data_IF_353931171501
#
_entry.id   IF_353931171501
#
_cell.length_a   1.000
_cell.length_b   1.000
_cell.length_c   1.000
_cell.angle_alpha   90.00
_cell.angle_beta   90.00
_cell.angle_gamma   90.00
#
_symmetry.space_group_name_H-M   'P 1'
#
loop_
_entity.id
_entity.type
_entity.pdbx_description
1 polymer ?
#
# COMPACT_ATOMS: atom_id res chain seq x y z
N UNK A 1 6.08 16.19 5.62
CA UNK A 1 6.18 16.19 4.06
C UNK A 1 4.96 16.60 3.59
N UNK A 2 5.44 17.15 2.72
CA UNK A 2 3.84 17.78 2.40
C UNK A 2 3.13 16.83 0.72
N UNK A 3 2.03 16.53 1.22
CA UNK A 3 1.02 15.44 0.04
C UNK A 3 0.84 16.34 -1.27
N UNK A 4 1.09 15.93 -2.47
CA UNK A 4 0.63 17.13 -3.36
C UNK A 4 -0.44 16.50 -4.34
N UNK A 5 -1.01 15.24 -4.15
CA UNK A 5 -1.84 14.06 -4.88
C UNK A 5 -1.61 12.86 -3.89
N UNK A 6 -2.70 12.28 -4.14
CA UNK A 6 -2.58 10.84 -3.40
C UNK A 6 -3.66 9.73 -3.99
N UNK A 7 -3.96 8.77 -4.19
CA UNK A 7 -4.92 7.87 -4.85
C UNK A 7 -4.43 6.26 -3.74
N UNK A 8 -5.22 5.80 -3.53
CA UNK A 8 -5.68 4.33 -2.72
C UNK A 8 -6.50 3.49 -3.49
N UNK A 9 -5.94 2.15 -3.76
CA UNK A 9 -6.82 0.97 -3.70
C UNK A 9 -6.98 -0.04 -2.99
N UNK A 10 -8.16 -0.34 -2.97
CA UNK A 10 -8.40 -1.17 -2.16
C UNK A 10 -8.92 -3.08 -2.43
N UNK A 11 -8.62 -3.73 -1.61
CA UNK A 11 -8.81 -5.15 -2.16
C UNK A 11 -9.48 -5.65 -0.79
N UNK A 12 -10.51 -6.40 -0.79
CA UNK A 12 -11.84 -6.66 0.55
C UNK A 12 -11.49 -8.29 0.23
N UNK A 13 -11.07 -9.40 1.17
CA UNK A 13 -11.73 -10.68 1.23
C UNK A 13 -12.40 -10.84 2.27
N UNK A 14 -13.39 -11.47 1.94
CA UNK A 14 -14.61 -12.23 2.98
C UNK A 14 -14.13 -13.32 3.85
N UNK A 15 -14.92 -13.69 4.83
CA UNK A 15 -14.15 -14.76 5.36
C UNK A 15 -15.09 -16.09 4.51
N UNK A 16 -13.49 -17.14 4.59
CA UNK A 16 -14.05 -18.33 4.24
C UNK A 16 -13.83 -19.35 4.91
N UNK A 17 -14.91 -20.32 6.02
CA UNK A 17 -14.35 -21.03 7.18
C UNK A 17 -13.75 -22.16 6.44
N UNK A 18 -12.40 -22.31 7.32
CA UNK A 18 -11.24 -22.98 7.11
C UNK A 18 -10.49 -22.74 5.70
N UNK A 19 -10.74 -21.53 5.23
CA UNK A 19 -9.82 -21.02 4.05
C UNK A 19 -9.21 -19.92 4.34
N UNK A 20 -9.72 -18.63 4.49
CA UNK A 20 -9.67 -17.76 5.12
C UNK A 20 -9.98 -16.76 5.82
N UNK A 21 -9.31 -15.46 7.07
CA UNK A 21 -10.28 -14.70 7.44
C UNK A 21 -10.59 -13.64 6.70
N UNK A 22 -11.65 -13.41 7.08
CA UNK A 22 -11.86 -11.76 6.52
C UNK A 22 -10.70 -10.97 6.34
N UNK A 23 -10.25 -9.93 5.44
CA UNK A 23 -9.06 -8.94 5.76
C UNK A 23 -9.08 -8.65 4.47
N UNK A 24 -8.51 -6.89 4.46
CA UNK A 24 -8.67 -5.71 3.42
C UNK A 24 -7.28 -5.25 3.12
N UNK A 25 -6.94 -5.33 1.86
CA UNK A 25 -5.92 -4.80 1.92
C UNK A 25 -6.04 -3.47 1.09
N UNK A 26 -4.87 -2.17 1.49
CA UNK A 26 -5.03 -1.32 1.13
C UNK A 26 -3.64 -0.92 -0.03
N UNK A 27 -3.61 -0.13 -1.04
CA UNK A 27 -2.73 -0.05 -1.67
C UNK A 27 -2.40 1.83 -2.20
N UNK A 28 -1.71 2.37 -1.31
CA UNK A 28 -1.96 3.38 -1.35
C UNK A 28 -0.26 4.37 -2.24
N UNK A 29 -0.59 5.44 -3.02
CA UNK A 29 0.44 6.06 -3.32
C UNK A 29 0.44 7.67 -3.22
N UNK A 30 1.53 8.57 -2.84
CA UNK A 30 1.20 9.77 -2.50
C UNK A 30 2.42 10.26 -2.73
N UNK A 31 2.28 11.54 -3.89
CA UNK A 31 3.50 12.24 -4.39
C UNK A 31 3.68 13.90 -3.02
N UNK A 32 5.09 13.59 -2.83
CA UNK A 32 5.60 14.14 -2.11
C UNK A 32 6.87 15.19 -2.27
N UNK A 33 6.94 16.28 -1.89
CA UNK A 33 8.26 16.81 -2.50
C UNK A 33 9.53 15.73 -2.31
N UNK A 34 9.30 14.89 -1.32
CA UNK A 34 10.60 13.89 -1.48
C UNK A 34 10.36 12.95 -2.63
N UNK A 35 9.69 12.36 -3.19
CA UNK A 35 9.38 11.70 -3.96
C UNK A 35 7.71 11.25 -4.26
N UNK A 36 7.62 9.61 -4.43
CA UNK A 36 6.35 9.42 -3.85
C UNK A 36 6.53 7.96 -2.89
N UNK A 37 6.24 8.34 -1.63
CA UNK A 37 5.37 7.17 -1.01
C UNK A 37 4.77 6.49 -1.12
N UNK A 38 4.71 4.89 -0.85
CA UNK A 38 4.16 4.09 -1.17
C UNK A 38 3.86 3.45 0.05
N UNK A 39 2.60 2.36 -0.05
CA UNK A 39 2.60 2.46 1.63
C UNK A 39 1.40 0.71 1.20
N UNK A 40 1.39 -0.05 1.40
CA UNK A 40 0.55 -1.34 1.63
C UNK A 40 0.30 -1.82 2.85
N UNK A 41 -1.07 -2.04 3.29
CA UNK A 41 -1.40 -1.95 4.43
C UNK A 41 -3.07 -3.43 4.53
N UNK A 42 -2.25 -4.00 5.23
CA UNK A 42 -3.05 -5.26 5.63
C UNK A 42 -4.05 -5.10 7.09
N UNK A 43 -5.40 -5.20 7.27
CA UNK A 43 -6.29 -4.90 8.39
C UNK A 43 -7.21 -6.18 8.30
N UNK A 44 -6.71 -6.96 9.32
CA UNK A 44 -7.35 -8.16 9.92
C UNK A 44 -7.74 -8.29 11.06
N UNK A 45 -8.48 -8.54 11.47
CA UNK A 45 -9.29 -8.96 12.94
C UNK A 45 -8.70 -7.45 14.17
N UNK A 46 -8.85 -6.53 13.55
CA UNK A 46 -8.87 -4.96 14.12
C UNK A 46 -7.00 -4.93 14.27
N UNK A 47 -6.26 -5.32 13.59
CA UNK A 47 -4.82 -5.27 13.49
C UNK A 47 -4.43 -4.94 12.30
N UNK A 48 -3.46 -3.73 12.00
CA UNK A 48 -3.33 -3.41 10.92
C UNK A 48 -1.83 -3.62 10.52
N UNK A 49 -0.98 -4.18 9.79
CA UNK A 49 0.75 -4.50 9.00
C UNK A 49 0.13 -3.64 8.42
N UNK A 50 1.56 -2.49 8.33
CA UNK A 50 1.53 -1.98 7.36
C UNK A 50 3.61 -1.69 7.29
N UNK A 51 3.45 -1.63 5.90
CA UNK A 51 4.93 -1.06 5.12
C UNK A 51 4.87 -0.40 4.32
N UNK A 52 6.10 0.81 4.52
CA UNK A 52 5.93 2.00 3.42
C UNK A 52 7.56 1.87 3.07
N UNK A 53 7.30 2.59 1.80
CA UNK A 53 8.72 2.76 0.53
C UNK A 53 8.21 4.43 0.15
N UNK A 54 9.87 4.78 -0.01
CA UNK A 54 10.07 6.32 -0.34
C UNK A 54 10.71 5.56 -1.91
N UNK A 55 9.84 6.06 -2.76
CA UNK A 55 10.47 6.58 -4.17
C UNK A 55 10.88 8.19 -5.02
N UNK A 56 12.02 8.35 -4.44
CA UNK A 56 12.64 9.42 -4.54
C UNK A 56 12.65 9.96 -6.42
N UNK A 57 12.89 9.45 -7.49
CA UNK A 57 12.74 9.58 -8.45
C UNK A 57 11.56 9.17 -9.32
N UNK A 58 10.64 8.37 -8.63
CA UNK A 58 9.54 8.46 -9.18
C UNK A 58 8.40 8.99 -10.01
N UNK A 59 7.32 8.35 -10.74
CA UNK A 59 5.93 9.81 -11.11
C UNK A 59 5.05 9.14 -10.62
N UNK A 60 4.00 9.79 -10.39
CA UNK A 60 2.74 9.32 -10.06
C UNK A 60 2.34 8.52 -10.96
N UNK A 61 2.33 8.93 -12.23
CA UNK A 61 1.37 8.03 -12.73
C UNK A 61 1.45 6.26 -12.85
N UNK A 62 3.33 6.31 -12.71
CA UNK A 62 3.86 5.09 -12.92
C UNK A 62 3.52 4.35 -11.37
N UNK A 63 3.38 5.45 -10.10
CA UNK A 63 3.19 4.73 -8.87
C UNK A 63 2.03 4.28 -9.09
N UNK A 64 0.77 4.62 -9.44
CA UNK A 64 -0.35 4.69 -9.51
C UNK A 64 -0.50 2.78 -10.04
N UNK A 65 0.13 2.81 -11.42
CA UNK A 65 0.05 1.32 -12.43
C UNK A 65 0.75 0.61 -11.43
N UNK A 66 1.70 0.62 -10.34
CA UNK A 66 2.52 -0.31 -10.12
C UNK A 66 1.56 -0.58 -8.70
N UNK A 67 0.61 0.21 -8.00
CA UNK A 67 0.00 0.02 -6.97
C UNK A 67 -1.47 -0.90 -7.43
N UNK A 68 -2.19 -0.29 -8.30
CA UNK A 68 -3.30 -0.98 -9.12
C UNK A 68 -3.17 -2.62 -9.33
N UNK A 69 -1.43 -2.89 -10.30
CA UNK A 69 -1.55 -3.86 -10.78
C UNK A 69 -1.62 -5.16 -8.96
N UNK A 70 -0.78 -4.11 -7.97
CA UNK A 70 -0.79 -4.93 -6.73
C UNK A 70 -1.58 -5.66 -5.89
N UNK A 71 -2.61 -4.55 -6.23
CA UNK A 71 -4.21 -4.69 -5.80
C UNK A 71 -4.87 -5.77 -6.39
N UNK A 72 -4.58 -5.42 -8.00
CA UNK A 72 -5.39 -6.30 -8.84
C UNK A 72 -4.93 -7.89 -9.06
N UNK A 73 -3.78 -8.11 -8.22
CA UNK A 73 -3.21 -9.65 -7.97
C UNK A 73 -3.33 -10.04 -6.43
N UNK A 74 -3.73 -9.05 -5.37
CA UNK A 74 -3.74 -9.55 -4.39
C UNK A 74 -2.63 -9.40 -3.34
N UNK A 75 -1.60 -8.65 -3.77
CA UNK A 75 -0.07 -8.50 -3.26
C UNK A 75 -0.04 -8.29 -1.56
N UNK A 76 0.74 -8.90 -0.84
CA UNK A 76 0.72 -8.83 0.72
C UNK A 76 1.45 -8.04 1.06
N UNK A 77 1.64 -7.27 2.10
CA UNK A 77 3.12 -6.70 2.67
C UNK A 77 4.28 -7.34 2.91
N UNK A 78 4.17 -8.91 3.04
CA UNK A 78 5.31 -9.59 3.11
C UNK A 78 5.79 -9.83 1.75
N UNK A 79 5.05 -9.51 0.72
CA UNK A 79 5.54 -10.11 -0.51
C UNK A 79 6.10 -8.84 -1.86
N UNK A 80 5.60 -7.49 -1.33
CA UNK A 80 5.34 -6.43 -2.22
C UNK A 80 6.93 -5.85 -2.83
N UNK A 81 7.58 -5.79 -1.49
CA UNK A 81 9.22 -5.33 -1.58
C UNK A 81 10.17 -6.15 -3.04
N UNK A 82 9.80 -7.45 -2.60
CA UNK A 82 10.50 -8.61 -4.11
C UNK A 82 9.83 -8.20 -5.06
N UNK A 83 8.54 -7.82 -5.30
CA UNK A 83 7.69 -7.38 -6.53
C UNK A 83 8.58 -5.87 -7.03
N UNK A 84 8.11 -5.03 -6.18
CA UNK A 84 8.72 -4.26 -6.43
C UNK A 84 10.72 -3.93 -7.21
N UNK A 85 11.25 -4.84 -6.23
CA UNK A 85 12.68 -4.99 -7.22
C UNK A 85 12.59 -5.83 -8.53
N UNK A 86 11.67 -6.85 -8.72
CA UNK A 86 11.25 -7.38 -9.57
C UNK A 86 10.88 -6.53 -10.73
N UNK A 87 9.95 -4.87 -10.86
CA UNK A 87 10.12 -4.68 -11.16
C UNK A 87 10.78 -3.70 -11.76
N UNK A 88 12.16 -3.33 -10.81
CA UNK A 88 13.58 -1.92 -11.14
C UNK A 88 12.53 -1.43 -10.62
N UNK A 89 11.79 -1.22 -9.79
CA UNK A 89 11.47 0.02 -9.03
C UNK A 89 12.48 0.89 -7.88
N UNK A 90 13.05 1.45 -7.93
CA UNK A 90 14.27 2.21 -6.91
C UNK A 90 13.20 2.63 -5.85
N UNK A 91 13.60 1.90 -4.25
CA UNK A 91 12.65 2.59 -3.73
C UNK A 91 13.76 2.62 -2.33
N UNK A 92 13.38 3.43 -1.05
CA UNK A 92 14.06 3.39 0.13
C UNK A 92 13.26 2.67 0.95
N UNK A 93 13.38 1.86 1.71
CA UNK A 93 12.36 1.81 3.47
C UNK A 93 12.15 3.26 4.18
N UNK A 94 10.84 2.88 4.66
CA UNK A 94 10.58 4.24 5.57
C UNK A 94 9.83 3.45 6.86
N UNK A 95 9.37 2.31 6.76
CA UNK A 95 9.04 1.54 7.55
C UNK A 95 10.12 0.42 7.99
N UNK A 96 10.13 -0.82 9.28
CA UNK A 96 10.55 -1.71 9.25
C UNK A 96 9.86 -2.62 8.46
N UNK A 97 10.08 -4.03 8.11
CA UNK A 97 9.19 -5.19 8.12
C UNK A 97 8.56 -5.24 9.42
N UNK A 98 7.26 -5.71 8.81
CA UNK A 98 6.64 -6.77 10.47
C UNK A 98 6.25 -5.77 11.61
N UNK A 99 6.32 -3.88 10.79
CA UNK A 99 5.78 -3.13 11.72
C UNK A 99 4.41 -3.45 11.63
N UNK A 100 3.75 -3.86 12.73
CA UNK A 100 1.85 -3.29 13.14
C UNK A 100 1.54 -2.18 14.26
N UNK A 101 0.49 -1.78 13.46
CA UNK A 101 -0.34 -0.73 14.21
C UNK A 101 -1.64 -1.05 14.15
N UNK A 102 -2.00 -0.47 15.19
CA UNK A 102 -4.13 -0.88 15.37
C UNK A 102 -4.49 0.20 13.79
N UNK A 103 -5.57 0.42 14.01
CA UNK A 103 -6.28 0.91 12.63
C UNK A 103 -6.49 2.30 12.96
N UNK A 104 -6.36 2.95 12.77
CA UNK A 104 -6.18 4.50 13.03
C UNK A 104 -7.16 5.00 11.70
N UNK A 105 -7.74 6.40 12.03
CA UNK A 105 -8.18 6.93 11.10
C UNK A 105 -6.79 7.42 10.31
N UNK A 106 -6.48 6.68 9.43
CA UNK A 106 -5.48 6.70 8.54
C UNK A 106 -6.14 7.72 7.73
N UNK A 107 -5.98 9.05 8.10
CA UNK A 107 -5.94 10.84 7.38
C UNK A 107 -4.85 10.39 7.01
N UNK A 108 -5.21 9.81 5.36
CA UNK A 108 -4.08 10.03 4.45
C UNK A 108 -4.59 11.19 3.47
N UNK A 109 -5.26 12.06 4.01
CA UNK A 109 -6.05 13.32 3.42
C UNK A 109 -6.60 13.15 2.72
N UNK A 110 -6.74 13.99 1.25
CA UNK A 110 -7.87 13.50 0.03
C UNK A 110 -6.96 12.72 -0.81
N UNK A 111 -7.85 11.74 -1.25
CA UNK A 111 -7.53 10.47 -1.99
C UNK A 111 -8.14 10.31 -2.96
N UNK A 112 -8.11 9.55 -3.63
CA UNK A 112 -9.05 8.46 -4.75
C UNK A 112 -9.15 7.42 -4.04
N UNK A 113 -10.65 6.83 -3.98
CA UNK A 113 -10.49 5.16 -3.19
C UNK A 113 -11.21 4.47 -4.40
N UNK A 114 -10.40 3.41 -5.12
CA UNK A 114 -10.81 2.52 -6.21
C UNK A 114 -10.96 0.82 -5.61
N UNK A 115 -12.16 0.64 -5.49
CA UNK A 115 -12.19 -0.65 -5.26
C UNK A 115 -12.35 -1.47 -6.27
N UNK A 116 -11.50 -2.90 -6.23
CA UNK A 116 -11.28 -3.78 -6.69
C UNK A 116 -11.62 -5.30 -6.73
#
# INVERSE_FOLDING_TARGET
MIVKESCRYVRSYSELEGLQHAHTLYYSARRTEMGIALELAQEQSGRCTVSRVLCPAGNFPQAMRVMRYLCENGIGPGQWLEILEDLHQPFCLLTPPDTVQTPQNADFGKRFVVFV
#
